data_IF_181432057857
#
_entry.id   IF_181432057857
#
_cell.length_a   1.000
_cell.length_b   1.000
_cell.length_c   1.000
_cell.angle_alpha   90.00
_cell.angle_beta   90.00
_cell.angle_gamma   90.00
#
_symmetry.space_group_name_H-M   'P 1'
#
loop_
_entity.id
_entity.type
_entity.pdbx_description
1 polymer ?
#
# COMPACT_ATOMS: atom_id res chain seq x y z
N UNK A 1 -50.61 -60.76 15.46
CA UNK A 1 -50.66 -59.39 15.28
C UNK A 1 -49.97 -58.62 16.68
N UNK A 2 -48.54 -58.72 16.06
CA UNK A 2 -47.16 -57.96 17.19
C UNK A 2 -46.07 -57.58 16.79
N UNK A 3 -46.04 -58.40 15.36
CA UNK A 3 -44.97 -57.96 14.36
C UNK A 3 -44.34 -57.13 13.40
N UNK A 4 -45.56 -56.13 13.20
CA UNK A 4 -45.59 -55.30 12.35
C UNK A 4 -45.07 -53.69 12.89
N UNK A 5 -45.49 -53.96 14.19
CA UNK A 5 -45.56 -52.68 14.89
C UNK A 5 -43.77 -51.82 15.10
N UNK A 6 -42.58 -53.31 15.53
CA UNK A 6 -41.69 -52.45 15.70
C UNK A 6 -40.76 -52.61 14.70
N UNK A 7 -41.24 -53.01 13.30
CA UNK A 7 -39.85 -52.61 12.01
C UNK A 7 -40.70 -50.89 11.41
N UNK A 8 -41.73 -50.53 11.75
CA UNK A 8 -42.22 -49.20 11.63
C UNK A 8 -41.54 -48.43 12.61
N UNK A 9 -41.34 -48.45 13.76
CA UNK A 9 -40.70 -47.77 14.28
C UNK A 9 -39.11 -47.92 14.56
N UNK A 10 -37.96 -49.06 13.87
CA UNK A 10 -36.79 -48.84 13.79
C UNK A 10 -36.70 -47.97 12.81
N UNK A 11 -38.06 -47.86 11.25
CA UNK A 11 -37.25 -47.41 10.25
C UNK A 11 -37.75 -45.70 10.24
N UNK A 12 -38.62 -45.05 11.48
CA UNK A 12 -38.76 -43.81 12.16
C UNK A 12 -37.47 -43.49 12.59
N UNK A 13 -37.02 -44.07 13.01
CA UNK A 13 -35.88 -43.73 13.96
C UNK A 13 -34.60 -43.40 12.92
N UNK A 14 -34.53 -44.06 12.25
CA UNK A 14 -33.53 -44.02 10.75
C UNK A 14 -33.42 -42.47 9.75
N UNK A 15 -34.84 -42.13 9.62
CA UNK A 15 -35.05 -41.02 9.05
C UNK A 15 -34.84 -39.44 9.99
N UNK A 16 -34.63 -39.89 10.70
CA UNK A 16 -34.26 -38.96 12.05
C UNK A 16 -32.65 -38.44 12.01
N UNK A 17 -32.07 -39.47 11.35
CA UNK A 17 -30.77 -39.04 11.41
C UNK A 17 -29.69 -37.90 10.07
N UNK A 18 -31.32 -38.09 9.09
CA UNK A 18 -30.09 -37.60 7.72
C UNK A 18 -31.06 -36.21 8.09
N UNK A 19 -31.58 -35.01 8.81
CA UNK A 19 -31.78 -33.99 8.67
C UNK A 19 -30.65 -32.96 9.35
N UNK A 20 -29.64 -33.54 9.98
CA UNK A 20 -28.24 -32.88 10.63
C UNK A 20 -27.20 -32.70 9.68
N UNK A 21 -27.82 -32.29 8.35
CA UNK A 21 -27.07 -31.80 7.28
C UNK A 21 -26.45 -30.05 8.26
N UNK A 22 -25.93 -29.84 8.91
CA UNK A 22 -25.45 -28.53 9.82
C UNK A 22 -25.72 -27.68 8.32
N UNK A 23 -26.11 -26.43 8.80
CA UNK A 23 -26.13 -25.05 7.45
C UNK A 23 -24.68 -24.83 7.70
N UNK A 24 -23.41 -24.72 6.55
CA UNK A 24 -22.10 -24.57 6.77
C UNK A 24 -23.09 -22.90 6.98
N UNK A 25 -22.10 -22.47 7.72
CA UNK A 25 -22.28 -20.94 7.89
C UNK A 25 -21.81 -20.32 6.16
N UNK A 26 -22.87 -19.28 6.08
CA UNK A 26 -22.08 -18.89 4.77
C UNK A 26 -21.45 -17.78 4.81
N UNK A 27 -19.77 -17.87 3.82
CA UNK A 27 -18.96 -17.21 4.33
C UNK A 27 -18.77 -15.63 3.17
N UNK A 28 -18.87 -14.50 3.82
CA UNK A 28 -18.94 -13.28 3.05
C UNK A 28 -18.42 -13.19 1.93
N UNK A 29 -18.42 -12.88 0.83
CA UNK A 29 -17.57 -12.66 -0.25
C UNK A 29 -17.02 -11.54 -0.01
N UNK A 30 -15.67 -11.22 -0.62
CA UNK A 30 -15.50 -10.26 -1.09
C UNK A 30 -15.37 -9.85 -1.92
N UNK A 31 -16.09 -8.68 -2.19
CA UNK A 31 -16.11 -8.10 -3.78
C UNK A 31 -15.58 -7.06 -3.88
N UNK A 32 -14.94 -5.86 -3.06
CA UNK A 32 -14.05 -5.33 -2.79
C UNK A 32 -12.81 -5.13 -2.46
N UNK A 33 -12.17 -3.94 -2.73
CA UNK A 33 -10.50 -4.76 -2.78
C UNK A 33 -10.37 -2.75 -2.59
N UNK A 34 -9.17 -2.14 -1.39
CA UNK A 34 -8.97 -1.00 -1.23
C UNK A 34 -6.94 -1.29 -1.54
N UNK A 35 -6.35 -0.48 -1.78
CA UNK A 35 -4.91 -0.35 -1.50
C UNK A 35 -4.44 0.77 -0.37
N UNK A 36 -3.74 -0.64 0.29
CA UNK A 36 -3.02 0.00 0.97
C UNK A 36 -1.08 0.45 0.48
N UNK A 37 -0.75 1.99 1.02
CA UNK A 37 -0.10 2.64 0.40
C UNK A 37 1.27 3.36 2.05
N UNK A 38 2.33 2.88 2.32
CA UNK A 38 2.91 3.03 3.19
C UNK A 38 3.76 4.37 1.93
N UNK A 39 3.79 6.03 2.28
CA UNK A 39 4.57 6.91 1.37
C UNK A 39 6.09 6.71 2.06
N UNK A 40 6.78 6.70 3.00
CA UNK A 40 7.93 6.75 3.83
C UNK A 40 8.47 5.31 3.50
N UNK A 41 8.06 4.04 3.61
CA UNK A 41 8.83 3.18 2.61
C UNK A 41 8.78 2.99 1.11
N UNK A 42 7.22 2.92 0.75
CA UNK A 42 6.84 2.72 -0.76
C UNK A 42 6.86 1.02 -0.94
N UNK A 43 6.07 0.84 0.16
CA UNK A 43 5.76 -0.34 0.40
C UNK A 43 4.31 -0.04 -0.16
N UNK A 44 3.54 -1.10 -1.26
CA UNK A 44 2.03 -0.78 -1.44
C UNK A 44 1.51 -2.37 -1.95
N UNK A 45 0.03 -2.80 -1.12
CA UNK A 45 -0.96 -3.60 -1.80
C UNK A 45 -2.15 -3.99 -1.39
N UNK A 46 -2.39 -4.76 -2.16
CA UNK A 46 -4.50 -4.40 -1.92
C UNK A 46 -4.53 -5.02 -0.59
N UNK A 47 -5.97 -4.79 -0.67
CA UNK A 47 -6.53 -5.50 0.62
C UNK A 47 -8.26 -5.60 0.66
N UNK A 48 -8.66 -6.95 1.65
CA UNK A 48 -10.16 -6.78 1.24
C UNK A 48 -11.06 -5.41 1.71
N UNK A 49 -11.87 -4.51 1.23
CA UNK A 49 -12.46 -3.65 1.72
C UNK A 49 -13.36 -3.60 2.82
N UNK A 50 -13.02 -2.84 3.96
CA UNK A 50 -13.71 -2.79 5.25
C UNK A 50 -13.24 -3.85 5.97
N UNK A 51 -11.57 -4.39 6.25
CA UNK A 51 -11.36 -4.97 6.93
C UNK A 51 -10.48 -3.54 8.25
N UNK A 52 -10.58 -4.44 9.11
CA UNK A 52 -9.61 -3.36 10.50
C UNK A 52 -8.24 -3.22 10.04
N UNK A 53 -7.60 -1.83 9.57
CA UNK A 53 -6.42 -1.79 9.23
C UNK A 53 -5.44 -1.36 11.04
N UNK A 54 -4.77 -2.19 10.92
CA UNK A 54 -3.68 -1.35 11.87
C UNK A 54 -2.29 -1.30 11.51
N UNK A 55 -1.67 -0.20 11.41
CA UNK A 55 0.02 -0.02 11.02
C UNK A 55 0.61 0.58 12.18
N UNK A 56 1.52 -0.16 12.26
CA UNK A 56 2.39 0.09 13.65
C UNK A 56 3.78 0.23 12.87
N UNK A 57 4.71 0.88 12.80
CA UNK A 57 5.63 1.09 12.11
C UNK A 57 6.05 0.01 11.38
N UNK A 58 6.38 -1.09 11.51
CA UNK A 58 7.06 -1.73 10.98
C UNK A 58 6.52 -3.21 10.54
N UNK A 59 5.04 -2.96 10.90
CA UNK A 59 4.12 -4.22 10.90
C UNK A 59 2.59 -3.55 10.12
N UNK A 60 1.84 -4.08 9.50
CA UNK A 60 0.97 -3.81 9.39
C UNK A 60 -0.20 -4.95 9.21
N UNK A 61 -0.94 -5.07 10.09
CA UNK A 61 -1.42 -5.90 10.05
C UNK A 61 -3.53 -5.29 9.74
N UNK A 62 -4.41 -6.22 8.67
CA UNK A 62 -5.08 -6.11 8.52
C UNK A 62 -6.65 -7.36 9.27
N UNK A 63 -7.67 -7.09 9.59
CA UNK A 63 -8.46 -8.25 10.53
C UNK A 63 -9.59 -7.93 10.04
N UNK A 64 -10.23 -8.98 9.76
CA UNK A 64 -11.62 -9.17 9.38
C UNK A 64 -12.74 -8.67 10.39
N UNK A 65 -12.14 -8.33 11.51
CA UNK A 65 -13.19 -7.53 12.12
C UNK A 65 -12.96 -7.09 13.42
N UNK A 66 -13.17 -5.95 14.59
CA UNK A 66 -12.65 -5.75 15.59
C UNK A 66 -11.91 -7.40 16.54
N UNK A 67 -13.09 -7.85 16.28
CA UNK A 67 -12.65 -9.15 17.44
C UNK A 67 -12.02 -9.76 16.75
N UNK A 68 -11.87 -10.31 15.72
CA UNK A 68 -10.85 -11.35 15.13
C UNK A 68 -9.01 -10.30 15.27
N UNK A 69 -9.09 -9.38 15.59
CA UNK A 69 -8.31 -8.32 15.67
C UNK A 69 -7.40 -8.59 16.77
N UNK A 70 -8.47 -8.95 17.55
CA UNK A 70 -8.54 -9.27 19.61
C UNK A 70 -7.78 -10.75 19.89
N UNK A 71 -8.59 -11.45 18.86
CA UNK A 71 -8.09 -12.86 19.22
C UNK A 71 -7.01 -13.03 18.30
N UNK A 72 -7.03 -12.56 17.40
CA UNK A 72 -5.03 -12.86 16.99
C UNK A 72 -3.82 -12.44 17.90
N UNK A 73 -4.26 -11.46 18.79
CA UNK A 73 -3.64 -10.93 19.66
C UNK A 73 -3.65 -12.40 21.30
N UNK A 74 -4.49 -12.52 21.52
CA UNK A 74 -4.54 -13.28 22.46
C UNK A 74 -5.74 -15.16 22.12
N UNK A 75 -4.87 -16.08 21.32
CA UNK A 75 -5.76 -16.84 21.05
C UNK A 75 -6.05 -18.00 21.52
N UNK A 76 -5.78 -17.55 23.12
CA UNK A 76 -6.44 -18.43 23.98
C UNK A 76 -7.16 -18.21 24.60
N UNK A 77 -7.57 -16.77 24.74
CA UNK A 77 -8.22 -16.02 25.59
C UNK A 77 -9.53 -16.34 25.97
N UNK A 78 -10.45 -17.54 24.75
CA UNK A 78 -11.99 -17.34 24.31
C UNK A 78 -11.75 -18.70 23.83
N UNK A 79 -12.24 -19.51 24.39
CA UNK A 79 -12.59 -21.32 23.52
C UNK A 79 -14.12 -21.32 22.96
N UNK A 80 -14.96 -20.19 22.99
CA UNK A 80 -16.39 -20.65 22.81
C UNK A 80 -16.45 -19.98 21.53
N UNK A 81 -15.42 -19.45 20.84
CA UNK A 81 -15.64 -18.70 19.17
C UNK A 81 -15.25 -20.13 18.33
N UNK A 82 -15.83 -20.81 18.37
CA UNK A 82 -15.51 -22.58 17.49
C UNK A 82 -16.50 -21.55 15.38
N UNK A 83 -17.39 -20.85 16.22
CA UNK A 83 -17.97 -20.55 14.91
C UNK A 83 -17.66 -19.32 13.86
N UNK A 84 -16.44 -18.46 14.86
CA UNK A 84 -16.08 -17.68 14.41
C UNK A 84 -15.16 -17.48 12.91
N UNK A 85 -15.60 -16.27 11.89
CA UNK A 85 -14.99 -16.00 10.93
C UNK A 85 -13.85 -15.16 11.19
N UNK A 86 -12.77 -14.97 11.73
CA UNK A 86 -11.50 -14.51 11.97
C UNK A 86 -10.24 -15.19 10.80
N UNK A 87 -10.54 -14.20 10.21
CA UNK A 87 -9.00 -14.06 9.50
C UNK A 87 -7.76 -13.05 9.56
N UNK A 88 -7.05 -13.12 8.95
CA UNK A 88 -5.61 -11.60 9.24
C UNK A 88 -4.50 -11.87 8.63
N UNK A 89 -4.29 -10.39 7.63
CA UNK A 89 -3.49 -10.43 7.07
C UNK A 89 -2.35 -9.94 7.67
N UNK A 90 -0.92 -9.93 7.80
CA UNK A 90 -0.17 -9.42 8.08
C UNK A 90 1.12 -9.16 7.04
N UNK A 91 1.85 -7.99 6.97
CA UNK A 91 2.66 -7.44 5.72
C UNK A 91 3.70 -6.63 6.94
N UNK A 92 4.88 -7.32 7.37
CA UNK A 92 5.92 -6.79 8.45
C UNK A 92 7.40 -6.47 7.41
N UNK A 93 8.23 -5.58 7.85
CA UNK A 93 9.20 -5.35 7.71
C UNK A 93 10.59 -5.34 9.01
N UNK A 94 11.53 -5.58 8.87
CA UNK A 94 12.63 -5.48 9.70
C UNK A 94 14.11 -5.29 9.01
N UNK A 95 14.68 -4.36 9.23
CA UNK A 95 16.13 -4.62 9.70
C UNK A 95 17.20 -5.88 10.56
N UNK A 96 17.25 -7.23 10.58
CA UNK A 96 17.83 -7.34 11.62
C UNK A 96 19.67 -7.18 11.35
N UNK A 97 19.96 -7.05 12.55
CA UNK A 97 21.41 -6.74 13.38
C UNK A 97 22.19 -7.76 13.01
N UNK A 98 21.68 -9.06 12.24
CA UNK A 98 22.77 -10.08 11.26
C UNK A 98 22.45 -10.49 9.94
N UNK A 99 22.83 -10.63 9.49
CA UNK A 99 23.15 -11.12 7.60
C UNK A 99 22.59 -12.90 7.67
N UNK A 100 21.62 -12.80 7.89
CA UNK A 100 20.59 -14.15 7.49
C UNK A 100 20.17 -14.66 6.15
N UNK A 101 20.13 -15.88 5.19
CA UNK A 101 19.94 -16.16 4.19
C UNK A 101 18.38 -16.10 4.77
N UNK A 102 17.17 -16.60 3.40
CA UNK A 102 16.33 -16.47 3.43
C UNK A 102 15.49 -17.70 3.88
N UNK A 103 16.50 -18.65 3.64
CA UNK A 103 16.64 -20.40 4.03
C UNK A 103 16.78 -20.56 5.28
N UNK A 104 17.90 -19.48 6.24
CA UNK A 104 18.12 -19.73 7.94
C UNK A 104 16.88 -19.09 7.88
N UNK A 105 16.50 -18.34 8.14
CA UNK A 105 15.05 -17.61 8.81
C UNK A 105 14.16 -18.74 8.80
N UNK A 106 13.45 -18.97 7.42
CA UNK A 106 12.53 -20.20 7.52
C UNK A 106 13.04 -21.39 7.91
N UNK A 107 14.29 -21.74 7.80
CA UNK A 107 14.37 -23.29 8.96
C UNK A 107 14.38 -23.01 10.32
N UNK A 108 14.63 -21.55 10.42
CA UNK A 108 14.88 -21.46 12.19
C UNK A 108 13.03 -21.49 12.44
N UNK A 109 12.24 -20.52 11.60
CA UNK A 109 10.70 -20.23 11.85
C UNK A 109 10.33 -21.58 11.69
N UNK A 110 10.34 -22.60 11.26
CA UNK A 110 9.35 -23.61 10.87
C UNK A 110 9.99 -24.91 11.79
N UNK A 111 11.05 -25.14 12.80
CA UNK A 111 11.76 -25.81 13.40
C UNK A 111 11.11 -25.15 14.72
N UNK A 112 10.86 -23.90 14.85
CA UNK A 112 10.30 -23.27 16.23
C UNK A 112 8.56 -23.83 16.18
N UNK A 113 7.94 -23.63 14.92
CA UNK A 113 6.24 -23.80 14.95
C UNK A 113 6.04 -25.28 14.77
N UNK A 114 7.22 -26.27 14.64
CA UNK A 114 7.03 -27.51 14.74
C UNK A 114 7.56 -28.21 16.28
N UNK A 115 8.63 -27.10 16.97
CA UNK A 115 8.73 -27.51 18.62
C UNK A 115 7.34 -27.17 19.09
N UNK A 116 6.72 -26.17 18.99
CA UNK A 116 5.03 -25.62 19.14
C UNK A 116 4.02 -26.50 18.82
N UNK A 117 4.38 -28.01 18.57
CA UNK A 117 3.37 -28.81 18.11
C UNK A 117 2.75 -28.29 16.63
N UNK A 118 2.88 -27.65 15.89
CA UNK A 118 2.07 -27.11 15.12
C UNK A 118 2.50 -28.09 13.56
N UNK A 119 2.08 -28.32 12.73
CA UNK A 119 2.03 -29.11 11.36
C UNK A 119 2.84 -28.12 10.67
N UNK A 120 3.71 -28.38 10.21
CA UNK A 120 4.42 -27.69 8.63
C UNK A 120 4.54 -28.14 7.47
N UNK A 121 4.02 -28.02 6.26
CA UNK A 121 3.81 -28.20 5.19
C UNK A 121 5.29 -27.95 4.36
N UNK A 122 5.90 -28.76 3.15
CA UNK A 122 6.72 -28.22 2.33
C UNK A 122 6.78 -27.04 1.96
N UNK A 123 8.44 -26.25 1.94
CA UNK A 123 8.95 -24.75 1.33
C UNK A 123 8.69 -25.07 0.39
N UNK A 124 7.87 -24.07 -0.65
CA UNK A 124 7.94 -23.54 -1.81
C UNK A 124 8.53 -22.56 -2.45
N UNK A 125 9.29 -22.57 -3.42
CA UNK A 125 10.09 -21.16 -3.86
C UNK A 125 9.14 -20.32 -4.89
N UNK A 126 8.65 -19.10 -4.74
CA UNK A 126 7.74 -18.37 -5.42
C UNK A 126 8.32 -16.78 -5.66
N UNK A 127 8.08 -16.06 -6.36
CA UNK A 127 8.46 -14.37 -6.59
C UNK A 127 7.29 -13.23 -6.03
N UNK A 128 7.97 -12.91 -5.38
CA UNK A 128 7.15 -11.54 -5.00
C UNK A 128 7.87 -10.30 -5.34
N UNK A 129 6.86 -9.50 -6.47
CA UNK A 129 7.38 -8.47 -6.50
C UNK A 129 9.07 -8.16 -7.24
N UNK A 130 9.69 -9.45 -7.97
CA UNK A 130 10.62 -9.59 -8.61
C UNK A 130 11.48 -9.93 -7.82
N UNK A 131 11.40 -10.26 -6.28
CA UNK A 131 11.87 -11.05 -5.43
C UNK A 131 12.09 -12.37 -5.19
N UNK A 132 13.10 -13.40 -5.22
CA UNK A 132 12.88 -14.81 -4.72
C UNK A 132 12.72 -14.87 -3.30
N UNK A 133 11.45 -15.81 -3.06
CA UNK A 133 10.94 -15.61 -1.66
C UNK A 133 10.64 -17.35 -1.65
N UNK A 134 9.94 -17.53 0.19
CA UNK A 134 9.84 -18.90 0.35
C UNK A 134 8.56 -18.43 1.07
N UNK A 135 7.88 -19.50 0.35
CA UNK A 135 6.09 -19.63 1.09
C UNK A 135 6.24 -21.23 1.23
N UNK A 136 5.48 -21.43 2.42
CA UNK A 136 5.30 -22.62 3.95
C UNK A 136 3.71 -22.14 4.53
N UNK A 137 3.23 -22.98 4.39
CA UNK A 137 1.98 -23.39 5.56
C UNK A 137 2.00 -24.20 6.76
N UNK A 138 1.75 -23.62 7.61
CA UNK A 138 1.80 -24.56 8.86
C UNK A 138 0.08 -24.53 9.61
N UNK A 139 0.22 -24.85 10.49
CA UNK A 139 -1.77 -25.25 11.03
C UNK A 139 -1.20 -26.11 12.24
N UNK A 140 -2.41 -25.98 12.99
CA UNK A 140 -2.00 -26.38 14.25
C UNK A 140 -3.16 -25.86 15.11
N UNK A 141 -3.33 -26.19 16.80
CA UNK A 141 -4.51 -25.79 17.77
C UNK A 141 -4.02 -24.92 18.27
N UNK A 142 -4.42 -23.88 18.95
CA UNK A 142 -4.03 -23.38 20.19
C UNK A 142 -4.29 -23.59 21.22
N UNK A 143 -5.93 -23.82 21.46
CA UNK A 143 -6.44 -24.78 22.18
C UNK A 143 -7.50 -26.11 21.79
N UNK A 144 -7.79 -26.82 22.01
CA UNK A 144 -9.33 -27.39 21.40
C UNK A 144 -10.38 -27.65 20.22
N UNK A 145 -10.73 -26.01 20.73
CA UNK A 145 -11.50 -25.25 19.82
C UNK A 145 -11.22 -24.18 18.55
N UNK A 146 -9.79 -23.55 19.05
CA UNK A 146 -9.28 -22.78 18.51
C UNK A 146 -7.88 -23.57 17.47
N UNK A 147 -8.63 -23.92 16.00
CA UNK A 147 -7.52 -24.16 15.43
C UNK A 147 -7.12 -22.86 14.75
N UNK A 148 -5.92 -23.01 13.68
CA UNK A 148 -5.79 -21.96 12.63
C UNK A 148 -4.88 -22.94 11.77
N UNK A 149 -4.95 -22.15 10.72
CA UNK A 149 -3.90 -22.16 9.19
C UNK A 149 -3.43 -21.00 9.25
N UNK A 150 -1.64 -20.96 8.75
CA UNK A 150 -1.37 -19.84 8.41
C UNK A 150 -0.62 -20.14 7.13
N UNK A 151 -0.58 -19.10 6.22
CA UNK A 151 0.33 -19.55 5.22
C UNK A 151 1.53 -18.02 5.26
N UNK A 152 2.33 -18.30 5.62
CA UNK A 152 3.73 -17.42 5.35
C UNK A 152 4.33 -17.46 4.20
N UNK A 153 4.64 -16.22 4.04
CA UNK A 153 6.11 -15.94 2.99
C UNK A 153 7.06 -14.80 3.55
N UNK A 154 8.30 -15.64 3.12
CA UNK A 154 9.60 -14.72 3.58
C UNK A 154 10.32 -14.09 2.26
N UNK A 155 10.46 -13.50 2.52
CA UNK A 155 11.49 -12.54 1.38
C UNK A 155 12.53 -11.61 2.12
N UNK A 156 14.21 -11.51 1.39
CA UNK A 156 14.79 -10.63 1.48
C UNK A 156 15.27 -9.88 0.41
N UNK A 157 15.58 -8.10 1.01
CA UNK A 157 15.14 -7.38 -0.02
C UNK A 157 15.90 -6.48 0.49
N UNK A 158 17.19 -5.70 -0.37
CA UNK A 158 18.64 -4.83 0.40
C UNK A 158 18.75 -4.98 1.71
N UNK A 159 18.76 -6.26 2.51
CA UNK A 159 19.56 -6.17 3.84
C UNK A 159 17.92 -5.90 4.52
N UNK A 160 16.75 -5.99 4.15
CA UNK A 160 15.31 -5.82 4.92
C UNK A 160 14.94 -7.80 4.61
N UNK A 161 14.47 -8.22 5.93
CA UNK A 161 13.34 -9.09 5.83
C UNK A 161 11.93 -8.33 5.70
N UNK A 162 11.47 -9.05 4.85
CA UNK A 162 10.04 -9.03 4.50
C UNK A 162 9.17 -10.42 5.12
N UNK A 163 8.25 -10.47 5.76
CA UNK A 163 7.40 -11.50 5.77
C UNK A 163 5.60 -10.66 5.31
N UNK A 164 5.31 -11.70 4.28
CA UNK A 164 3.98 -11.71 3.94
C UNK A 164 3.02 -12.88 4.71
N UNK A 165 2.18 -12.85 5.58
CA UNK A 165 0.88 -13.96 6.41
C UNK A 165 -0.69 -13.21 5.73
N UNK A 166 -1.17 -14.79 5.82
CA UNK A 166 -2.15 -14.78 5.86
C UNK A 166 -3.19 -15.92 6.55
N UNK A 167 -3.57 -15.74 7.68
CA UNK A 167 -4.22 -16.52 8.85
C UNK A 167 -5.73 -16.39 9.21
N UNK A 168 -6.04 -17.96 9.59
CA UNK A 168 -7.07 -17.85 9.63
C UNK A 168 -7.45 -18.88 10.87
N UNK A 169 -8.89 -19.10 11.94
CA UNK A 169 -9.26 -20.28 12.38
C UNK A 169 -9.76 -20.75 11.45
N UNK A 170 -9.99 -21.79 12.37
CA UNK A 170 -11.03 -23.23 12.19
C UNK A 170 -11.39 -23.69 10.40
N UNK A 171 -12.45 -23.49 10.20
CA UNK A 171 -12.68 -24.09 8.87
C UNK A 171 -12.74 -22.91 7.41
N UNK A 172 -12.12 -21.50 8.24
CA UNK A 172 -12.74 -20.57 7.26
C UNK A 172 -11.14 -19.87 6.53
N UNK A 173 -9.82 -20.83 6.83
CA UNK A 173 -8.56 -20.85 5.95
C UNK A 173 -8.73 -21.03 4.58
N UNK A 174 -9.29 -22.16 4.06
CA UNK A 174 -9.59 -22.13 2.70
C UNK A 174 -10.50 -21.77 1.86
N UNK A 175 -11.24 -21.36 2.53
CA UNK A 175 -12.37 -20.16 1.81
C UNK A 175 -11.43 -19.12 1.29
N UNK A 176 -10.49 -18.27 1.77
CA UNK A 176 -9.93 -17.11 1.98
C UNK A 176 -8.55 -17.21 1.26
N UNK A 177 -8.19 -18.25 0.98
CA UNK A 177 -6.93 -19.14 0.60
C UNK A 177 -6.01 -17.87 -0.41
N UNK A 178 -7.40 -17.74 -1.23
CA UNK A 178 -6.80 -16.80 -1.85
C UNK A 178 -6.12 -15.42 -2.28
N UNK A 179 -6.94 -15.03 -0.68
CA UNK A 179 -6.17 -14.03 -0.24
C UNK A 179 -4.84 -13.37 -0.12
N UNK A 180 -3.73 -14.85 0.03
CA UNK A 180 -2.95 -14.68 -0.27
C UNK A 180 -1.97 -14.66 -1.34
N UNK A 181 -2.86 -14.89 -2.72
CA UNK A 181 -2.17 -14.62 -3.87
C UNK A 181 -2.71 -13.60 -4.31
N UNK A 182 -3.96 -12.93 -4.42
CA UNK A 182 -4.10 -11.25 -4.08
C UNK A 182 -2.82 -10.22 -3.41
N UNK A 183 -2.29 -10.68 -2.50
CA UNK A 183 -1.21 -10.07 -1.71
C UNK A 183 0.12 -10.37 -2.13
N UNK A 184 -0.01 -11.72 -2.86
CA UNK A 184 1.27 -11.60 -3.42
C UNK A 184 1.16 -11.17 -4.76
N UNK A 185 0.55 -10.97 -5.52
CA UNK A 185 0.64 -10.52 -6.91
C UNK A 185 0.58 -9.06 -6.87
N UNK A 186 -0.38 -8.71 -5.73
CA UNK A 186 -0.02 -6.85 -5.52
C UNK A 186 1.11 -6.26 -4.91
N UNK A 187 1.88 -7.02 -4.08
CA UNK A 187 2.58 -6.53 -3.52
C UNK A 187 3.86 -5.73 -4.00
N UNK A 188 4.17 -4.51 -3.92
CA UNK A 188 5.60 -3.73 -4.35
C UNK A 188 6.22 -3.20 -3.04
N UNK A 189 7.03 -4.30 -2.88
CA UNK A 189 8.52 -4.07 -1.85
C UNK A 189 9.12 -2.64 -2.28
N UNK A 190 9.56 -2.03 -1.05
CA UNK A 190 10.67 -1.12 -1.30
C UNK A 190 11.61 -1.23 -2.16
N UNK A 191 11.65 -0.37 -3.20
CA UNK A 191 12.92 0.04 -3.54
C UNK A 191 14.01 0.58 -3.77
N UNK A 192 15.41 -0.01 -3.18
CA UNK A 192 16.48 0.27 -3.58
C UNK A 192 15.99 1.46 -3.94
N UNK A 193 16.34 3.05 -3.80
CA UNK A 193 16.73 4.40 -4.51
C UNK A 193 18.01 4.26 -5.09
N UNK A 194 17.56 3.69 -5.96
CA UNK A 194 18.28 3.45 -7.50
C UNK A 194 19.31 4.47 -7.75
N UNK A 195 20.27 4.80 -6.74
CA UNK A 195 21.59 5.72 -6.93
C UNK A 195 22.21 5.22 -8.35
N UNK A 196 21.74 5.38 -9.12
CA UNK A 196 21.87 4.86 -10.79
C UNK A 196 24.08 5.31 -10.60
N UNK A 197 24.53 4.30 -10.37
CA UNK A 197 25.84 4.21 -10.17
C UNK A 197 26.73 4.50 -11.95
N UNK A 198 25.46 4.62 -12.61
CA UNK A 198 26.15 5.09 -14.18
C UNK A 198 25.48 6.44 -14.84
N UNK A 199 24.54 6.89 -13.65
CA UNK A 199 24.09 8.52 -14.55
C UNK A 199 24.49 9.47 -13.11
N UNK A 200 24.87 10.61 -13.29
CA UNK A 200 25.16 11.68 -12.41
C UNK A 200 23.91 12.01 -11.74
N UNK A 201 23.97 12.03 -10.53
CA UNK A 201 22.41 12.09 -9.61
C UNK A 201 22.37 13.84 -9.51
N UNK A 202 22.87 14.69 -9.42
CA UNK A 202 22.46 15.97 -9.50
C UNK A 202 21.18 16.12 -10.77
N UNK A 203 21.66 14.68 -12.00
CA UNK A 203 20.04 15.40 -12.78
C UNK A 203 19.08 13.92 -12.70
N UNK A 204 17.77 14.00 -13.25
CA UNK A 204 16.98 13.96 -13.21
C UNK A 204 16.81 12.33 -14.17
N UNK A 205 16.45 11.24 -13.00
CA UNK A 205 16.39 9.66 -13.90
C UNK A 205 15.56 10.03 -14.74
N UNK A 206 15.76 9.05 -15.88
CA UNK A 206 14.69 8.65 -16.53
C UNK A 206 13.74 7.66 -16.53
N UNK A 207 13.90 6.81 -15.38
CA UNK A 207 12.90 5.85 -14.22
C UNK A 207 12.19 7.34 -13.32
N UNK A 208 10.72 6.74 -13.27
CA UNK A 208 10.03 7.15 -12.79
C UNK A 208 9.31 6.45 -11.42
N UNK A 209 8.48 6.95 -10.58
CA UNK A 209 7.81 6.57 -9.28
C UNK A 209 6.92 7.36 -9.53
N UNK A 210 5.93 7.10 -8.83
CA UNK A 210 4.59 7.62 -8.06
C UNK A 210 4.17 8.11 -6.79
N UNK A 211 3.40 9.30 -7.03
CA UNK A 211 2.68 9.78 -5.25
C UNK A 211 1.57 9.31 -5.53
N UNK A 212 0.71 9.35 -4.73
CA UNK A 212 -0.95 9.13 -4.56
C UNK A 212 -1.17 9.32 -3.06
N UNK A 213 -2.12 10.40 -2.61
CA UNK A 213 -3.34 10.49 -2.23
C UNK A 213 -4.55 10.87 -2.08
N UNK A 214 -5.05 11.02 -1.36
CA UNK A 214 -6.76 11.48 -1.77
C UNK A 214 -6.88 12.80 -2.58
N UNK A 215 -5.78 13.87 -2.72
CA UNK A 215 -5.98 15.18 -3.22
C UNK A 215 -5.41 14.63 -5.21
N UNK A 216 -4.45 14.15 -4.78
CA UNK A 216 -3.64 14.00 -6.41
C UNK A 216 -2.77 12.53 -6.51
N UNK A 217 -2.24 12.51 -7.84
CA UNK A 217 -1.37 11.35 -7.95
C UNK A 217 -0.33 11.90 -9.13
N UNK A 218 0.65 11.74 -8.86
CA UNK A 218 1.68 12.44 -9.71
C UNK A 218 2.97 11.55 -9.67
N UNK A 219 3.44 11.19 -11.32
CA UNK A 219 5.11 10.67 -11.51
C UNK A 219 5.95 11.42 -11.30
N UNK A 220 7.11 10.86 -10.14
CA UNK A 220 8.61 11.78 -10.49
C UNK A 220 9.66 11.00 -10.64
N UNK A 221 10.54 11.45 -11.11
CA UNK A 221 12.10 11.15 -11.28
C UNK A 221 12.21 10.65 -10.01
N UNK A 222 13.02 8.80 -10.07
CA UNK A 222 12.83 7.74 -9.04
C UNK A 222 14.13 8.12 -7.82
N UNK A 223 14.68 9.32 -8.53
CA UNK A 223 16.19 9.96 -7.69
C UNK A 223 16.08 11.27 -7.33
N UNK A 224 14.74 11.52 -6.94
CA UNK A 224 13.73 12.62 -6.58
C UNK A 224 13.32 12.40 -5.19
N UNK A 225 12.88 12.78 -4.34
CA UNK A 225 12.60 12.57 -2.99
C UNK A 225 11.21 13.32 -2.93
N UNK A 226 9.85 13.08 -2.44
CA UNK A 226 8.76 13.51 -2.25
C UNK A 226 8.78 13.67 -0.41
N UNK A 227 8.27 14.95 -0.24
CA UNK A 227 8.12 15.39 1.35
C UNK A 227 6.83 16.28 1.01
N UNK A 228 6.05 15.80 2.43
CA UNK A 228 4.84 16.59 2.69
C UNK A 228 4.80 17.52 4.08
N UNK A 229 5.53 18.64 3.39
CA UNK A 229 5.66 19.40 5.06
C UNK A 229 4.19 19.95 5.13
N UNK A 230 4.40 20.29 6.63
CA UNK A 230 3.49 20.80 7.22
C UNK A 230 2.95 21.78 7.30
N UNK A 231 1.44 22.07 6.48
CA UNK A 231 0.93 23.35 5.83
C UNK A 231 0.53 24.56 6.81
N UNK A 232 0.31 25.39 6.90
CA UNK A 232 0.53 26.80 7.10
C UNK A 232 -0.69 27.87 6.23
N UNK A 233 -1.66 27.99 7.53
CA UNK A 233 -2.55 28.99 7.14
C UNK A 233 -3.52 28.27 6.07
N UNK A 234 -4.52 28.33 4.95
CA UNK A 234 -5.61 27.53 4.32
C UNK A 234 -4.80 26.92 3.63
N UNK A 235 -3.99 26.36 3.42
CA UNK A 235 -3.17 25.39 2.91
C UNK A 235 -3.54 24.08 3.45
N UNK A 236 -4.80 23.36 2.18
CA UNK A 236 -5.30 22.49 2.57
C UNK A 236 -3.96 20.88 2.12
N UNK A 237 -2.82 20.82 1.64
CA UNK A 237 -1.74 20.55 1.21
C UNK A 237 -0.87 21.46 0.97
N UNK A 238 0.68 20.31 1.04
CA UNK A 238 1.79 20.56 0.05
C UNK A 238 2.73 19.75 -0.18
N UNK A 239 3.05 19.15 -1.34
CA UNK A 239 4.27 18.27 -1.74
C UNK A 239 5.04 19.06 -2.22
N UNK A 240 6.39 18.37 -2.15
CA UNK A 240 7.76 19.40 -2.25
C UNK A 240 8.57 17.94 -2.61
N UNK A 241 8.59 17.70 -3.90
CA UNK A 241 9.46 16.87 -5.03
C UNK A 241 11.24 17.90 -4.93
N UNK A 242 12.09 16.86 -4.66
CA UNK A 242 13.16 17.58 -4.27
C UNK A 242 14.36 16.66 -4.86
N UNK A 243 15.26 16.96 -5.56
CA UNK A 243 16.15 16.62 -6.22
C UNK A 243 17.19 16.14 -5.14
N UNK A 244 18.86 15.58 -5.89
CA UNK A 244 19.98 15.72 -4.89
C UNK A 244 20.29 18.01 -4.97
N UNK A 245 20.28 18.12 -6.18
CA UNK A 245 20.14 19.59 -6.02
C UNK A 245 19.18 19.77 -5.43
N UNK A 246 19.44 20.41 -4.09
CA UNK A 246 18.76 21.38 -3.21
C UNK A 246 17.61 22.55 -4.37
N UNK A 247 18.51 23.23 -5.12
CA UNK A 247 17.86 24.24 -5.70
C UNK A 247 17.08 23.81 -7.06
N UNK A 248 16.92 22.45 -7.15
CA UNK A 248 15.85 21.86 -8.09
C UNK A 248 14.70 21.12 -7.37
N UNK A 249 13.54 21.73 -7.69
CA UNK A 249 12.37 20.78 -7.18
C UNK A 249 11.20 20.97 -8.13
N UNK A 250 10.08 20.25 -7.34
CA UNK A 250 8.61 20.19 -7.79
C UNK A 250 7.77 20.70 -6.74
N UNK A 251 7.33 21.66 -6.54
CA UNK A 251 6.10 22.10 -5.30
C UNK A 251 4.55 21.93 -6.02
N UNK A 252 3.70 21.66 -5.41
CA UNK A 252 2.64 21.37 -5.60
C UNK A 252 1.76 21.83 -3.76
N UNK A 253 1.37 23.11 -4.77
CA UNK A 253 0.26 23.36 -2.87
C UNK A 253 -0.63 23.76 -3.66
N UNK A 254 -2.17 22.78 -2.45
CA UNK A 254 -3.70 22.82 -2.40
C UNK A 254 -3.83 23.74 -1.54
N UNK A 255 -4.98 24.91 -2.02
CA UNK A 255 -5.64 25.74 -1.45
C UNK A 255 -6.95 26.01 -2.05
N UNK A 256 -7.54 26.54 -0.75
CA UNK A 256 -9.42 26.73 -1.37
C UNK A 256 -9.43 27.96 -2.53
N UNK A 257 -9.88 27.42 -3.63
CA UNK A 257 -10.39 28.46 -4.62
C UNK A 257 -11.24 29.35 -4.29
N UNK A 258 -12.43 29.07 -3.13
CA UNK A 258 -13.50 30.27 -3.11
C UNK A 258 -14.03 30.87 -3.52
N UNK A 259 -14.75 30.08 -4.82
CA UNK A 259 -15.01 29.85 -5.90
C UNK A 259 -14.46 31.09 -7.16
N UNK A 260 -13.18 31.32 -6.57
CA UNK A 260 -12.50 32.24 -7.55
C UNK A 260 -11.97 31.54 -8.92
N UNK A 261 -11.92 31.86 -10.26
CA UNK A 261 -11.33 31.71 -11.17
C UNK A 261 -9.82 31.70 -11.49
N UNK A 262 -9.50 31.01 -12.21
CA UNK A 262 -8.30 30.69 -12.22
C UNK A 262 -7.26 32.23 -12.89
N UNK A 263 -8.14 32.76 -13.80
CA UNK A 263 -7.54 34.02 -14.36
C UNK A 263 -7.27 34.99 -12.71
N UNK A 264 -8.14 34.84 -11.83
CA UNK A 264 -8.25 35.59 -10.60
C UNK A 264 -7.39 35.23 -9.84
N UNK A 265 -7.40 33.61 -10.10
CA UNK A 265 -6.05 33.09 -9.21
C UNK A 265 -4.68 33.90 -9.49
N UNK A 266 -4.64 33.87 -10.90
CA UNK A 266 -3.46 33.75 -11.47
C UNK A 266 -2.96 35.58 -11.07
N UNK A 267 -3.84 36.22 -11.21
CA UNK A 267 -3.51 37.96 -11.52
C UNK A 267 -3.38 37.74 -9.78
N UNK A 268 -4.23 37.49 -8.88
CA UNK A 268 -3.49 37.74 -7.41
C UNK A 268 -2.10 37.08 -7.21
N UNK A 269 -1.51 36.87 -7.58
CA UNK A 269 -0.88 35.98 -7.19
C UNK A 269 0.93 36.02 -8.52
N UNK A 270 0.76 36.47 -9.37
CA UNK A 270 1.87 36.65 -10.65
C UNK A 270 2.77 37.82 -9.61
N UNK A 271 2.45 38.93 -9.22
CA UNK A 271 3.27 40.28 -8.91
C UNK A 271 4.15 39.15 -7.58
N UNK A 272 4.11 38.29 -6.94
CA UNK A 272 4.84 37.76 -6.00
C UNK A 272 6.09 36.83 -7.20
N UNK A 273 5.97 37.07 -8.23
CA UNK A 273 7.41 36.27 -9.04
C UNK A 273 8.05 37.84 -9.61
N UNK A 274 9.47 37.41 -9.05
CA UNK A 274 10.66 38.13 -9.61
C UNK A 274 11.20 37.38 -10.76
N UNK A 275 11.35 38.70 -11.83
CA UNK A 275 12.05 38.37 -12.94
C UNK A 275 11.19 37.92 -13.57
N UNK A 276 10.25 38.05 -14.28
CA UNK A 276 9.17 37.37 -15.13
C UNK A 276 9.16 37.18 -16.21
N UNK A 277 10.20 36.21 -17.39
CA UNK A 277 10.44 36.42 -18.34
C UNK A 277 9.17 35.81 -19.84
N UNK A 278 7.91 35.65 -19.10
CA UNK A 278 6.90 34.82 -20.14
C UNK A 278 5.58 34.65 -19.13
N UNK A 279 4.77 34.65 -19.90
CA UNK A 279 3.30 34.39 -19.44
C UNK A 279 2.64 33.57 -20.22
N UNK A 280 1.72 32.08 -19.85
CA UNK A 280 1.43 31.58 -21.32
C UNK A 280 0.01 31.15 -20.59
N UNK A 281 -0.87 29.93 -21.40
CA UNK A 281 -1.63 29.06 -20.96
C UNK A 281 -1.19 27.86 -21.65
N UNK A 282 -2.15 26.60 -20.45
CA UNK A 282 -1.73 25.25 -21.28
C UNK A 282 -3.21 24.46 -20.11
N UNK A 283 -2.90 23.23 -20.30
CA UNK A 283 -3.85 22.52 -19.65
C UNK A 283 -3.27 21.23 -18.88
N UNK A 284 -3.77 21.32 -17.83
CA UNK A 284 -3.03 20.03 -16.81
C UNK A 284 -4.77 19.05 -16.15
N UNK A 285 -4.40 18.51 -16.40
CA UNK A 285 -5.42 17.35 -15.47
C UNK A 285 -6.57 17.70 -16.15
N UNK A 286 -6.90 17.68 -17.31
CA UNK A 286 -8.09 18.38 -17.70
C UNK A 286 -8.52 19.70 -17.74
N UNK A 287 -7.90 20.34 -16.94
CA UNK A 287 -8.01 21.68 -16.42
C UNK A 287 -7.57 22.98 -17.09
N UNK A 288 -7.67 24.61 -17.45
CA UNK A 288 -7.22 25.14 -17.86
C UNK A 288 -6.27 25.44 -17.35
N UNK A 289 -4.49 25.69 -17.15
CA UNK A 289 -3.91 25.97 -16.22
C UNK A 289 -3.13 27.41 -16.61
N UNK A 290 -3.31 28.75 -15.83
CA UNK A 290 -2.18 29.62 -16.48
C UNK A 290 -0.79 29.58 -15.94
N UNK A 291 0.43 29.89 -16.46
CA UNK A 291 1.29 29.98 -16.01
C UNK A 291 2.62 31.30 -16.34
N UNK A 292 3.43 31.21 -15.74
CA UNK A 292 4.53 32.32 -15.76
C UNK A 292 6.13 31.40 -15.81
N UNK A 293 6.79 31.94 -16.66
CA UNK A 293 8.31 31.95 -16.88
C UNK A 293 8.94 32.72 -15.74
N UNK A 294 10.59 32.64 -14.76
CA UNK A 294 10.79 33.57 -14.16
C UNK A 294 12.08 33.12 -13.16
N UNK A 295 12.60 33.77 -13.09
CA UNK A 295 14.10 33.47 -12.14
C UNK A 295 13.90 33.71 -11.07
N UNK A 296 14.04 32.81 -10.31
CA UNK A 296 14.10 33.89 -8.50
C UNK A 296 15.41 33.61 -8.34
N UNK A 297 16.54 33.14 -8.48
CA UNK A 297 18.10 33.48 -8.48
C UNK A 297 19.15 33.59 -9.31
N UNK A 298 20.13 33.68 -9.64
CA UNK A 298 20.83 33.29 -10.66
C UNK A 298 21.10 31.65 -11.09
N UNK A 299 21.18 31.82 -12.03
CA UNK A 299 20.74 30.13 -12.41
C UNK A 299 20.06 29.38 -12.04
N UNK A 300 19.00 29.45 -11.89
CA UNK A 300 17.60 29.29 -11.34
C UNK A 300 16.85 29.38 -12.35
N UNK A 301 15.80 28.71 -13.51
CA UNK A 301 15.12 28.74 -13.92
C UNK A 301 13.66 28.12 -13.45
N UNK A 302 12.66 29.01 -13.59
CA UNK A 302 11.89 28.40 -12.79
C UNK A 302 10.29 28.62 -13.27
N UNK A 303 9.34 27.97 -13.56
CA UNK A 303 8.02 28.14 -13.96
C UNK A 303 6.99 27.52 -12.83
N UNK A 304 5.68 28.58 -12.34
CA UNK A 304 4.93 28.56 -11.98
C UNK A 304 3.68 27.84 -12.45
N UNK A 305 2.71 27.10 -12.77
CA UNK A 305 1.51 27.05 -13.01
C UNK A 305 0.76 27.28 -12.08
N UNK A 306 -0.82 27.69 -12.62
CA UNK A 306 -1.77 27.76 -11.48
C UNK A 306 -3.09 27.16 -12.40
N UNK A 307 -3.74 26.39 -11.81
CA UNK A 307 -5.49 26.06 -12.36
C UNK A 307 -6.10 25.92 -11.11
N UNK A 308 -7.39 25.76 -11.36
CA UNK A 308 -8.47 25.69 -10.54
C UNK A 308 -9.38 24.49 -11.03
N UNK A 309 -9.61 23.54 -9.81
CA UNK A 309 -10.70 22.52 -10.46
C UNK A 309 -11.38 21.91 -8.66
N UNK A 310 -12.49 21.81 -8.92
CA UNK A 310 -12.99 21.04 -7.38
C UNK A 310 -12.95 22.62 -6.67
N UNK A 311 -13.22 23.30 -6.61
CA UNK A 311 -13.16 24.47 -5.65
C UNK A 311 -11.92 24.71 -5.00
N UNK A 312 -10.53 24.13 -5.72
CA UNK A 312 -9.51 23.95 -5.07
C UNK A 312 -8.58 25.08 -6.88
N UNK A 313 -7.65 25.66 -5.80
CA UNK A 313 -6.18 26.28 -6.74
C UNK A 313 -5.14 24.86 -6.52
N UNK A 314 -4.21 24.70 -7.48
CA UNK A 314 -3.13 23.68 -7.64
C UNK A 314 -2.45 25.00 -7.73
N UNK A 315 -1.23 25.12 -7.31
CA UNK A 315 0.23 26.06 -7.66
C UNK A 315 1.16 25.17 -7.98
N UNK A 316 1.28 24.99 -8.70
CA UNK A 316 2.50 23.89 -9.36
C UNK A 316 3.77 24.56 -9.07
N UNK A 317 4.92 24.71 -8.87
CA UNK A 317 6.03 25.71 -9.32
C UNK A 317 6.92 24.51 -9.16
N UNK A 318 7.65 24.71 -10.32
CA UNK A 318 9.22 24.14 -11.10
C UNK A 318 10.57 24.94 -10.42
N UNK A 319 11.57 24.55 -10.06
CA UNK A 319 12.99 25.81 -10.37
C UNK A 319 13.50 24.14 -10.47
N UNK A 320 14.48 25.00 -11.92
CA UNK A 320 15.86 23.77 -12.71
C UNK A 320 16.84 24.73 -12.67
N UNK A 321 17.59 23.94 -12.75
CA UNK A 321 19.03 24.63 -12.71
C UNK A 321 19.60 25.11 -14.24
N UNK A 322 19.20 26.40 -15.05
CA UNK A 322 19.13 26.85 -15.97
C UNK A 322 19.99 26.15 -16.84
N UNK A 323 21.34 26.61 -16.76
CA UNK A 323 22.06 25.99 -17.44
C UNK A 323 22.04 24.56 -17.92
N UNK A 324 21.47 23.36 -17.26
CA UNK A 324 21.12 21.82 -17.51
C UNK A 324 19.64 22.01 -17.87
N UNK A 325 19.10 23.38 -18.45
CA UNK A 325 17.23 23.57 -18.81
C UNK A 325 17.53 22.15 -19.86
N UNK A 326 18.31 21.42 -20.23
CA UNK A 326 18.05 20.61 -21.64
C UNK A 326 17.71 19.04 -20.88
N UNK A 327 18.47 18.72 -19.77
CA UNK A 327 18.37 17.73 -19.09
C UNK A 327 17.36 17.96 -17.87
N UNK A 328 16.60 19.07 -17.38
CA UNK A 328 15.85 19.02 -16.43
C UNK A 328 14.20 19.28 -16.94
N UNK A 329 14.13 20.15 -18.03
CA UNK A 329 12.84 20.68 -18.82
C UNK A 329 11.82 19.77 -18.77
N UNK A 330 12.75 18.53 -19.53
CA UNK A 330 11.79 17.37 -20.05
C UNK A 330 10.86 16.41 -19.05
N UNK A 331 12.07 16.44 -18.04
CA UNK A 331 11.41 15.58 -16.66
C UNK A 331 10.75 16.73 -16.13
N UNK A 332 10.49 17.63 -15.71
CA UNK A 332 9.74 18.43 -14.88
C UNK A 332 8.25 18.33 -16.05
N UNK A 333 8.41 18.80 -16.95
CA UNK A 333 7.12 18.56 -17.58
C UNK A 333 6.43 17.67 -17.77
N UNK A 334 7.43 16.25 -17.61
CA UNK A 334 6.83 15.32 -17.61
C UNK A 334 6.40 14.81 -16.10
N UNK A 335 6.68 15.14 -15.27
CA UNK A 335 6.43 15.10 -13.89
C UNK A 335 4.74 16.00 -13.64
N UNK A 336 4.55 17.26 -14.40
CA UNK A 336 3.41 18.39 -14.18
C UNK A 336 2.62 17.27 -15.02
N UNK A 337 2.42 16.76 -16.72
CA UNK A 337 1.42 16.53 -17.02
C UNK A 337 1.52 15.09 -16.91
N UNK A 338 1.85 14.34 -15.85
CA UNK A 338 1.52 13.26 -15.47
C UNK A 338 0.14 13.62 -13.90
N UNK A 339 0.55 14.30 -13.56
CA UNK A 339 -0.72 15.05 -12.65
C UNK A 339 -1.95 14.83 -12.91
N UNK A 340 -2.54 13.99 -12.09
CA UNK A 340 -4.34 13.57 -11.65
C UNK A 340 -4.79 14.01 -10.65
N UNK A 341 -5.84 14.95 -10.89
CA UNK A 341 -6.47 15.50 -9.51
C UNK A 341 -7.91 14.90 -9.32
N UNK A 342 -7.95 14.56 -8.32
CA UNK A 342 -8.83 13.73 -7.18
C UNK A 342 -10.38 14.25 -7.22
#
# INVERSE_FOLDING_TARGET
MKMRLTISMLLLAGALLVLSCSKKKEYPLITEWDKYSDQFSGLSFVHPRGWHLNADGNRVTLASSLEAAERFVDPRADDQREDDIDAQITVFRERPDSLQSVDEIVDSYTKDRKSEGFNVKPTETIIIDSTEARKFTYYGNYTQQNKVSTTRVYAIRDSVVYYLEYAAFNDYFEPYSYLMDSLISSIRLPRPKVKSAAADPSLPSTTFTDFSNSYLRISYPDNFEAATPSVKGEMKFSLEIKGYRQDCTVRIDILPAKGLAVEKVFEQNQGKFSRVSGKGETTIAGAKALFLNYSPAKDIGSRAYFLVKNDQVYRIIMNFYAPKRADFLPAFEKTVGSLKIG
#
